data_IF_606559473744
#
_entry.id   IF_606559473744
#
_cell.length_a   1.000
_cell.length_b   1.000
_cell.length_c   1.000
_cell.angle_alpha   90.00
_cell.angle_beta   90.00
_cell.angle_gamma   90.00
#
_symmetry.space_group_name_H-M   'P 1'
#
loop_
_entity.id
_entity.type
_entity.pdbx_description
1 polymer ?
#
# COMPACT_ATOMS: atom_id res chain seq x y z
N UNK A 1 29.28 -2.05 23.12
CA UNK A 1 28.29 -2.92 21.82
C UNK A 1 28.24 -2.21 20.90
N UNK A 2 29.00 -2.23 19.80
CA UNK A 2 28.43 -1.20 18.32
C UNK A 2 27.26 -1.65 17.64
N UNK A 3 26.26 -0.97 17.73
CA UNK A 3 25.25 -1.19 16.71
C UNK A 3 25.43 -0.76 15.71
N UNK A 4 26.11 -1.73 14.46
CA UNK A 4 26.33 -1.76 13.52
C UNK A 4 25.01 -1.18 12.59
N UNK A 5 24.78 -0.34 12.18
CA UNK A 5 23.97 0.15 11.54
C UNK A 5 24.57 -0.24 9.71
N UNK A 6 24.08 -0.93 9.60
CA UNK A 6 24.80 -1.18 7.85
C UNK A 6 23.65 -0.12 6.95
N UNK A 7 24.13 0.95 6.66
CA UNK A 7 23.25 1.86 6.01
C UNK A 7 23.71 1.18 4.56
N UNK A 8 21.80 0.28 4.62
CA UNK A 8 22.08 -0.16 3.18
C UNK A 8 21.40 0.99 2.44
N UNK A 9 22.50 1.45 1.54
CA UNK A 9 22.04 2.69 0.52
C UNK A 9 21.21 1.92 -0.40
N UNK A 10 19.69 2.10 -0.71
CA UNK A 10 18.43 1.23 -1.29
C UNK A 10 18.88 2.55 -2.78
N UNK A 11 18.61 1.50 -3.68
CA UNK A 11 19.08 1.58 -4.68
C UNK A 11 18.17 2.61 -5.56
N UNK A 12 18.25 3.34 -6.09
CA UNK A 12 16.84 3.95 -7.06
C UNK A 12 15.92 3.15 -7.49
N UNK A 13 14.66 2.72 -7.13
CA UNK A 13 13.62 2.32 -7.63
C UNK A 13 13.08 1.83 -9.02
N UNK A 14 13.78 0.91 -9.34
CA UNK A 14 13.36 0.80 -11.00
C UNK A 14 11.74 0.78 -11.22
N UNK A 15 11.27 2.05 -12.55
CA UNK A 15 9.72 1.46 -12.17
C UNK A 15 8.67 0.45 -12.40
N UNK A 16 10.06 -0.71 -13.18
CA UNK A 16 9.42 -1.62 -13.44
C UNK A 16 8.78 -2.52 -12.12
N UNK A 17 9.66 -2.19 -10.92
CA UNK A 17 9.53 -2.34 -9.77
C UNK A 17 7.79 -2.40 -9.29
N UNK A 18 7.89 -1.16 -9.68
CA UNK A 18 6.86 -0.21 -9.04
C UNK A 18 5.60 -1.01 -9.65
N UNK A 19 5.22 -0.90 -11.36
CA UNK A 19 4.93 -1.65 -12.19
C UNK A 19 4.25 -2.83 -11.67
N UNK A 20 4.93 -3.87 -11.55
CA UNK A 20 5.30 -5.35 -11.24
C UNK A 20 4.25 -5.61 -9.98
N UNK A 21 4.43 -4.72 -8.77
CA UNK A 21 4.66 -4.85 -7.76
C UNK A 21 2.87 -4.65 -7.33
N UNK A 22 2.74 -3.67 -8.43
CA UNK A 22 0.85 -3.12 -8.58
C UNK A 22 0.35 -4.12 -9.59
N UNK A 23 0.66 -4.83 -10.75
CA UNK A 23 -0.05 -6.26 -11.17
C UNK A 23 -0.10 -7.15 -10.27
N UNK A 24 0.98 -7.61 -9.49
CA UNK A 24 0.93 -8.57 -8.98
C UNK A 24 -0.15 -8.48 -7.63
N UNK A 25 -0.45 -7.01 -6.98
CA UNK A 25 -1.81 -6.79 -5.92
C UNK A 25 -3.01 -6.79 -6.73
N UNK A 26 -2.73 -6.40 -8.20
CA UNK A 26 -4.57 -6.61 -8.87
C UNK A 26 -4.65 -7.86 -9.16
N UNK A 27 -3.94 -8.64 -9.67
CA UNK A 27 -4.02 -10.31 -9.56
C UNK A 27 -4.29 -10.87 -8.21
N UNK A 28 -3.98 -10.09 -6.91
CA UNK A 28 -4.07 -11.06 -6.00
C UNK A 28 -5.41 -10.36 -5.06
N UNK A 29 -5.72 -9.52 -5.99
CA UNK A 29 -6.86 -8.18 -5.57
C UNK A 29 -8.29 -9.43 -6.02
N UNK A 30 -8.04 -9.78 -7.40
CA UNK A 30 -9.18 -10.43 -8.36
C UNK A 30 -9.30 -11.91 -7.74
N UNK A 31 -8.41 -12.45 -7.22
CA UNK A 31 -8.38 -14.09 -6.84
C UNK A 31 -9.94 -14.00 -6.03
N UNK A 32 -10.43 -15.56 -6.21
CA UNK A 32 -11.81 -15.58 -5.81
C UNK A 32 -11.58 -15.95 -4.31
N UNK A 33 -11.47 -14.82 -3.23
CA UNK A 33 -11.02 -15.42 -1.49
C UNK A 33 -12.62 -16.02 -1.19
N UNK A 34 -12.27 -16.97 -0.37
CA UNK A 34 -14.00 -17.76 0.29
C UNK A 34 -14.58 -16.99 0.98
N UNK A 35 -13.90 -15.95 1.72
CA UNK A 35 -14.47 -14.67 2.56
C UNK A 35 -14.10 -13.00 2.06
N UNK A 36 -14.85 -12.80 1.52
CA UNK A 36 -14.78 -11.59 0.86
C UNK A 36 -14.54 -10.33 2.05
N UNK A 37 -14.84 -10.42 3.20
CA UNK A 37 -14.80 -9.76 3.86
C UNK A 37 -13.64 -9.83 5.16
N UNK A 38 -13.33 -10.93 4.83
CA UNK A 38 -11.63 -10.86 5.21
C UNK A 38 -10.93 -10.30 4.17
N UNK A 39 -11.25 -10.91 2.63
CA UNK A 39 -9.87 -10.49 1.80
C UNK A 39 -9.21 -8.96 2.14
N UNK A 40 -8.01 -9.18 2.39
CA UNK A 40 -7.08 -7.99 2.36
C UNK A 40 -7.45 -7.14 1.02
N UNK A 41 -7.55 -5.94 0.91
CA UNK A 41 -7.00 -4.94 -0.19
C UNK A 41 -5.91 -4.70 -0.11
N UNK A 42 -4.85 -5.66 -1.11
CA UNK A 42 -3.40 -5.57 -1.46
C UNK A 42 -3.39 -4.66 -2.47
N UNK A 43 -4.38 -3.77 -3.29
CA UNK A 43 -3.82 -2.77 -4.08
C UNK A 43 -3.82 -1.58 -3.52
N UNK A 44 -4.48 -1.31 -2.26
CA UNK A 44 -4.51 -0.06 -1.04
C UNK A 44 -3.18 -0.41 -0.58
N UNK A 45 -2.93 -1.93 -0.20
CA UNK A 45 -2.10 -1.61 0.94
C UNK A 45 -0.22 -1.52 0.13
N UNK A 46 0.13 -1.95 -1.16
CA UNK A 46 0.40 -1.83 -1.82
C UNK A 46 0.94 -0.13 -2.31
N UNK A 47 -0.42 0.46 -2.00
CA UNK A 47 -0.73 1.75 -3.27
C UNK A 47 -0.02 2.44 -1.40
N UNK A 48 -0.70 2.11 -0.09
CA UNK A 48 0.15 3.12 0.99
C UNK A 48 1.48 2.72 0.88
N UNK A 49 2.65 1.32 1.02
CA UNK A 49 3.97 1.15 0.63
C UNK A 49 4.19 2.29 -0.12
N UNK A 50 3.95 2.42 -1.24
CA UNK A 50 4.55 3.22 -1.99
C UNK A 50 4.60 4.41 -1.76
N UNK A 51 3.43 5.29 -1.43
CA UNK A 51 2.83 6.76 -1.41
C UNK A 51 4.08 7.23 -0.03
N UNK A 52 4.00 6.53 0.94
CA UNK A 52 4.76 6.45 2.50
C UNK A 52 6.36 6.37 1.86
N UNK A 53 6.83 5.27 1.58
CA UNK A 53 8.39 4.93 0.83
C UNK A 53 8.72 6.22 0.04
N UNK A 54 8.22 6.13 -0.88
CA UNK A 54 8.90 7.04 -2.62
C UNK A 54 7.47 7.88 -2.83
N UNK A 55 6.87 8.63 -2.40
CA UNK A 55 6.01 10.01 -2.52
C UNK A 55 6.14 10.07 -3.82
N UNK A 56 7.64 10.72 -3.97
CA UNK A 56 7.61 11.43 -5.29
C UNK A 56 7.36 10.53 -6.46
N UNK A 57 7.26 9.27 -6.66
CA UNK A 57 6.94 8.64 -8.06
C UNK A 57 5.64 7.84 -7.74
N UNK A 58 4.99 7.91 -6.69
CA UNK A 58 3.43 7.41 -6.85
C UNK A 58 2.30 8.24 -5.78
N UNK A 59 1.45 9.04 -6.29
CA UNK A 59 0.63 9.91 -5.79
C UNK A 59 -0.50 9.69 -6.31
N UNK A 60 -1.59 10.81 -6.14
CA UNK A 60 -2.96 11.05 -6.32
C UNK A 60 -3.77 10.10 -7.63
N UNK A 61 -2.74 10.58 -8.62
CA UNK A 61 -3.35 9.89 -9.94
C UNK A 61 -3.07 8.47 -9.91
N UNK A 62 -1.86 7.92 -9.47
CA UNK A 62 -2.03 6.29 -9.34
C UNK A 62 -3.03 6.04 -8.55
N UNK A 63 -3.29 6.66 -7.50
CA UNK A 63 -4.38 5.86 -6.48
C UNK A 63 -5.82 5.67 -7.66
N UNK A 64 -5.43 7.29 -8.34
CA UNK A 64 -6.87 7.54 -8.66
C UNK A 64 -7.19 6.41 -9.80
N UNK A 65 -6.25 6.51 -10.86
CA UNK A 65 -5.93 5.78 -12.06
C UNK A 65 -6.50 3.54 -11.27
N UNK A 66 -5.66 3.34 -10.05
CA UNK A 66 -5.52 1.34 -9.74
C UNK A 66 -7.19 1.56 -9.21
N UNK A 67 -7.89 2.52 -8.00
CA UNK A 67 -9.11 3.23 -8.02
C UNK A 67 -9.67 2.22 -9.02
N UNK A 68 -10.06 3.28 -10.29
CA UNK A 68 -10.59 2.99 -11.26
C UNK A 68 -10.78 1.53 -11.55
N UNK A 69 -9.37 1.04 -11.55
CA UNK A 69 -9.62 -0.53 -12.37
C UNK A 69 -10.03 -1.56 -11.52
N UNK A 70 -9.61 -1.16 -10.45
CA UNK A 70 -10.62 -2.06 -9.12
C UNK A 70 -12.09 -1.85 -9.13
N UNK A 71 -12.49 -0.50 -9.50
CA UNK A 71 -13.84 -0.81 -9.31
C UNK A 71 -14.62 -1.27 -10.81
N UNK A 72 -14.01 -1.46 -11.94
CA UNK A 72 -14.33 -2.07 -13.36
C UNK A 72 -13.97 -3.28 -12.63
N UNK A 73 -13.09 -4.03 -12.43
CA UNK A 73 -12.74 -4.90 -11.87
C UNK A 73 -14.07 -5.93 -10.94
N UNK A 74 -14.46 -5.46 -10.07
CA UNK A 74 -15.33 -5.83 -8.97
C UNK A 74 -16.63 -5.53 -9.57
N UNK A 75 -16.66 -5.20 -10.93
CA UNK A 75 -18.32 -4.24 -10.99
C UNK A 75 -19.11 -3.38 -10.43
N UNK A 76 -18.26 -2.73 -9.70
CA UNK A 76 -19.39 -1.77 -8.36
C UNK A 76 -19.01 -0.35 -8.93
N UNK A 77 -19.66 0.47 -8.06
CA UNK A 77 -19.62 1.73 -8.93
C UNK A 77 -18.11 2.62 -9.10
N UNK A 78 -18.52 3.07 -10.39
CA UNK A 78 -17.26 3.54 -10.83
C UNK A 78 -17.18 4.97 -10.44
N UNK A 79 -15.40 5.07 -9.52
CA UNK A 79 -15.11 6.07 -8.53
C UNK A 79 -14.87 5.71 -7.60
N UNK A 80 -15.74 5.05 -6.92
CA UNK A 80 -15.78 4.42 -5.61
C UNK A 80 -14.43 4.53 -4.63
N UNK A 81 -13.54 3.24 -5.57
CA UNK A 81 -12.17 2.99 -4.64
C UNK A 81 -11.08 3.97 -5.61
N UNK A 82 -11.63 4.94 -6.32
CA UNK A 82 -10.78 5.67 -7.29
C UNK A 82 -11.21 6.89 -6.29
N UNK A 83 -11.72 7.12 -5.25
CA UNK A 83 -11.94 8.45 -4.58
C UNK A 83 -11.15 8.07 -3.09
N UNK A 84 -11.41 6.57 -2.61
CA UNK A 84 -10.67 6.66 -1.54
C UNK A 84 -9.53 6.13 -1.91
N UNK A 85 -9.08 5.81 -2.76
CA UNK A 85 -7.33 5.32 -2.95
C UNK A 85 -6.89 6.77 -3.40
N UNK A 86 -7.58 7.65 -4.06
CA UNK A 86 -6.89 9.15 -4.19
C UNK A 86 -7.25 9.79 -2.58
N UNK A 87 -7.65 9.29 -1.81
CA UNK A 87 -7.92 10.44 -0.36
C UNK A 87 -6.61 9.53 0.23
N UNK A 88 -6.17 7.99 0.46
CA UNK A 88 -5.37 7.33 1.09
C UNK A 88 -4.18 7.46 0.60
N UNK A 89 -3.84 7.89 -0.97
CA UNK A 89 -2.60 8.52 -1.19
C UNK A 89 -1.83 10.20 -0.88
N UNK A 90 -2.88 10.80 -0.73
CA UNK A 90 -2.84 12.30 -0.33
C UNK A 90 -2.51 11.60 0.77
N UNK A 91 -3.22 10.88 1.85
CA UNK A 91 -3.04 11.29 3.63
C UNK A 91 -1.39 10.40 3.72
N UNK A 92 -1.27 9.11 3.26
CA UNK A 92 -0.19 8.18 3.13
C UNK A 92 0.91 9.59 2.73
N UNK A 93 0.96 10.06 1.37
CA UNK A 93 2.08 10.95 1.36
C UNK A 93 2.26 11.91 2.36
N UNK A 94 1.09 12.75 2.71
CA UNK A 94 1.50 13.52 3.53
C UNK A 94 1.63 13.24 5.73
N UNK A 95 1.70 12.46 5.44
CA UNK A 95 1.97 11.71 6.86
C UNK A 95 3.30 10.84 6.51
N UNK A 96 3.80 10.47 5.66
CA UNK A 96 5.13 10.05 5.12
C UNK A 96 5.82 9.82 6.38
N UNK A 97 6.73 11.22 6.23
CA UNK A 97 7.52 11.23 7.17
C UNK A 97 7.45 11.05 8.84
N UNK A 98 6.05 11.27 9.13
CA UNK A 98 5.53 10.83 10.39
C UNK A 98 5.71 9.12 10.28
N UNK A 99 5.23 8.50 9.31
CA UNK A 99 4.85 7.34 9.74
C UNK A 99 6.19 6.72 9.75
N UNK A 100 7.09 6.93 9.05
CA UNK A 100 8.27 6.41 8.86
C UNK A 100 9.63 6.79 10.07
N UNK A 101 9.15 7.08 10.84
CA UNK A 101 9.96 7.26 12.58
C UNK A 101 9.63 6.42 13.40
N UNK A 102 8.52 5.43 12.86
CA UNK A 102 8.13 4.65 13.72
C UNK A 102 9.14 3.06 13.27
N UNK A 103 8.53 2.23 13.95
CA UNK A 103 9.33 0.94 13.75
C UNK A 103 7.83 0.17 13.05
N UNK A 104 8.02 -0.68 12.31
CA UNK A 104 7.43 -2.34 11.61
C UNK A 104 5.93 -1.73 12.13
N UNK A 105 6.09 -1.88 13.62
CA UNK A 105 4.59 -2.15 14.37
C UNK A 105 4.01 -0.84 14.13
N UNK A 106 4.54 0.36 14.83
CA UNK A 106 4.22 1.61 14.82
C UNK A 106 3.56 2.28 13.43
N UNK A 107 4.25 1.86 12.28
CA UNK A 107 3.75 1.81 10.81
C UNK A 107 2.72 1.14 10.22
N UNK A 108 2.86 0.06 11.01
CA UNK A 108 1.10 -0.96 10.48
C UNK A 108 0.63 -0.10 11.16
N UNK A 109 0.19 0.56 12.37
CA UNK A 109 -0.72 1.01 13.20
C UNK A 109 -1.19 2.18 12.17
N UNK A 110 -0.31 3.32 11.86
CA UNK A 110 -0.71 4.26 11.09
C UNK A 110 -1.28 3.74 9.81
N UNK A 111 -0.69 2.74 9.05
CA UNK A 111 -1.27 2.05 8.28
C UNK A 111 -2.56 1.98 7.89
N UNK A 112 -3.10 1.03 9.27
CA UNK A 112 -4.68 0.61 9.35
C UNK A 112 -5.40 1.78 9.51
N UNK A 113 -4.66 3.07 10.00
CA UNK A 113 -5.78 3.88 10.24
C UNK A 113 -6.21 4.76 8.58
N UNK A 114 -5.10 4.45 7.88
CA UNK A 114 -5.30 5.34 6.69
C UNK A 114 -6.25 4.15 5.60
N UNK A 115 -6.26 2.96 5.80
CA UNK A 115 -6.62 1.87 5.08
C UNK A 115 -8.22 1.74 5.48
N UNK A 116 -8.37 1.77 6.97
CA UNK A 116 -9.86 2.13 7.48
C UNK A 116 -10.74 2.96 7.12
N UNK A 117 -9.72 4.40 7.16
CA UNK A 117 -10.29 5.51 6.22
C UNK A 117 -10.74 5.67 4.61
N UNK A 118 -9.75 4.95 4.46
CA UNK A 118 -9.87 4.73 2.52
C UNK A 118 -11.43 3.74 2.78
N UNK A 119 -11.79 2.18 3.32
CA UNK A 119 -12.67 2.03 3.57
C UNK A 119 -14.22 2.51 3.70
N UNK A 120 -14.20 3.43 4.75
CA UNK A 120 -14.78 4.25 4.88
C UNK A 120 -15.52 5.51 3.68
N UNK A 121 -14.39 5.69 3.19
CA UNK A 121 -14.80 6.84 2.23
C UNK A 121 -15.41 6.15 1.07
N UNK A 122 -15.08 4.12 0.59
CA UNK A 122 -15.70 3.96 -0.21
C UNK A 122 -17.03 3.09 -0.05
N UNK A 123 -17.11 2.98 1.49
CA UNK A 123 -18.37 2.86 1.85
C UNK A 123 -19.35 3.59 1.76
N UNK A 124 -18.86 5.11 2.05
CA UNK A 124 -19.48 6.76 2.11
C UNK A 124 -20.74 6.88 0.75
N UNK A 125 -19.48 6.47 -0.40
CA UNK A 125 -19.76 6.77 -1.71
C UNK A 125 -21.01 5.09 -2.13
N UNK A 126 -20.60 3.93 -1.22
CA UNK A 126 -22.04 3.20 -1.21
C UNK A 126 -22.92 3.73 -1.31
N UNK A 127 -23.38 3.87 0.13
CA UNK A 127 -24.28 4.23 0.79
C UNK A 127 -25.35 5.27 0.25
N UNK A 128 -24.46 6.40 -0.02
CA UNK A 128 -24.62 7.52 -0.74
C UNK A 128 -25.22 7.58 -2.27
N UNK A 129 -24.98 6.07 -3.09
CA UNK A 129 -25.77 5.56 -4.06
C UNK A 129 -26.89 4.78 -3.80
N UNK A 130 -26.98 4.57 -2.82
CA UNK A 130 -28.61 4.11 -2.38
C UNK A 130 -28.15 2.52 -2.29
N UNK A 131 -27.03 1.87 -1.86
CA UNK A 131 -26.62 0.50 -1.10
C UNK A 131 -27.16 0.66 0.19
N UNK A 132 -27.64 -0.71 0.58
CA UNK A 132 -27.92 -1.25 2.02
C UNK A 132 -25.89 -1.55 2.99
N UNK A 133 -25.98 -1.40 4.12
CA UNK A 133 -24.83 -1.15 4.71
C UNK A 133 -24.30 -2.75 4.62
N UNK A 134 -23.15 -3.42 4.16
CA UNK A 134 -22.74 -4.60 3.98
C UNK A 134 -22.20 -5.26 5.61
N UNK A 135 -22.30 -4.36 6.63
CA UNK A 135 -22.41 -5.07 7.67
C UNK A 135 -20.90 -4.91 8.20
N UNK A 136 -20.44 -4.94 9.50
CA UNK A 136 -19.18 -4.56 10.37
C UNK A 136 -18.19 -5.81 10.02
N UNK A 137 -18.23 -6.50 9.03
CA UNK A 137 -17.09 -7.03 8.94
C UNK A 137 -16.71 -6.68 7.64
N UNK A 138 -16.75 -5.58 7.18
CA UNK A 138 -16.15 -5.22 6.40
C UNK A 138 -14.53 -4.38 6.80
N UNK A 139 -14.41 -3.97 7.56
CA UNK A 139 -13.62 -3.19 8.50
C UNK A 139 -12.30 -4.73 8.82
N UNK A 140 -12.62 -5.99 8.67
CA UNK A 140 -12.10 -6.91 9.11
C UNK A 140 -10.87 -7.04 8.03
N UNK A 141 -11.32 -6.82 6.73
CA UNK A 141 -10.24 -6.28 5.52
C UNK A 141 -8.99 -5.29 5.27
N UNK A 142 -9.08 -4.19 6.16
CA UNK A 142 -8.31 -3.65 6.47
C UNK A 142 -7.26 -3.77 7.51
N UNK A 143 -8.11 -4.74 8.44
CA UNK A 143 -7.33 -5.46 9.23
C UNK A 143 -6.16 -6.77 9.37
N UNK A 144 -6.79 -7.03 8.29
CA UNK A 144 -6.14 -8.41 8.03
C UNK A 144 -4.94 -7.64 6.89
N UNK A 145 -5.29 -6.96 6.11
CA UNK A 145 -4.09 -5.93 4.98
C UNK A 145 -2.87 -5.44 5.65
N UNK A 146 -3.41 -4.52 7.07
CA UNK A 146 -2.32 -4.27 8.00
C UNK A 146 -1.28 -5.23 8.83
N UNK A 147 -1.68 -6.24 8.78
CA UNK A 147 -0.99 -7.65 9.29
C UNK A 147 0.09 -8.44 8.67
N UNK A 148 -0.41 -7.69 7.09
CA UNK A 148 0.78 -8.43 6.54
C UNK A 148 1.57 -7.10 5.82
N UNK A 149 1.85 -5.80 6.51
CA UNK A 149 2.59 -4.80 6.42
C UNK A 149 4.23 -5.07 6.31
N UNK A 150 4.60 -5.68 7.85
CA UNK A 150 6.05 -6.02 7.81
C UNK A 150 6.50 -6.84 6.61
N UNK A 151 5.57 -7.90 6.00
CA UNK A 151 5.58 -8.71 5.09
C UNK A 151 6.03 -7.97 3.73
N UNK A 152 5.26 -6.75 3.15
CA UNK A 152 4.76 -6.08 2.29
C UNK A 152 6.61 -5.42 1.86
N UNK A 153 6.59 -4.46 3.56
CA UNK A 153 7.72 -4.02 3.23
C UNK A 153 9.25 -4.51 3.05
N UNK A 154 8.91 -5.55 3.92
CA UNK A 154 10.38 -6.51 3.19
C UNK A 154 10.29 -7.00 2.22
N UNK A 155 9.25 -7.74 1.31
CA UNK A 155 9.28 -8.18 -0.17
C UNK A 155 9.58 -6.85 -0.65
N UNK A 156 8.76 -5.47 -0.61
CA UNK A 156 9.11 -4.81 -1.73
C UNK A 156 10.00 -3.84 -1.22
N UNK A 157 10.79 -4.07 -0.56
CA UNK A 157 12.53 -3.55 -0.24
C UNK A 157 13.53 -4.73 -0.72
N UNK A 158 13.00 -6.14 -0.70
CA UNK A 158 14.42 -7.12 -1.37
C UNK A 158 14.78 -6.29 -2.74
N UNK A 159 14.06 -6.17 -3.82
CA UNK A 159 14.61 -5.43 -5.02
C UNK A 159 16.22 -4.10 -4.78
N UNK A 160 15.92 -3.81 -4.12
CA UNK A 160 16.44 -2.41 -3.21
C UNK A 160 17.54 -2.94 -2.14
N UNK A 161 17.82 -3.94 -1.78
CA UNK A 161 18.80 -4.54 -0.97
C UNK A 161 20.01 -5.04 -1.99
N UNK A 162 20.84 -4.37 -2.51
CA UNK A 162 22.13 -5.45 -3.03
C UNK A 162 23.44 -4.77 -2.02
N UNK A 163 24.13 -5.82 -1.90
CA UNK A 163 25.04 -5.55 -1.32
C UNK A 163 26.14 -4.93 -1.39
N UNK A 164 26.35 -3.95 -0.89
CA UNK A 164 27.87 -3.41 -1.36
C UNK A 164 28.99 -3.57 -1.66
N UNK A 165 29.51 -3.95 -2.84
CA UNK A 165 30.45 -4.87 -3.26
C UNK A 165 31.43 -3.60 -3.15
N UNK A 166 32.08 -3.59 -1.90
CA UNK A 166 33.52 -2.64 -1.79
C UNK A 166 34.40 -3.20 -2.68
N UNK A 167 34.62 -2.20 -3.82
CA UNK A 167 35.94 -2.82 -4.33
C UNK A 167 36.84 -2.01 -3.86
N UNK A 168 37.74 -3.46 -3.09
CA UNK A 168 38.89 -3.10 -1.90
C UNK A 168 40.19 -3.05 -3.16
N UNK A 169 39.70 -3.35 -4.56
CA UNK A 169 41.27 -2.52 -5.30
C UNK A 169 41.38 -1.80 -5.92
N UNK A 170 41.34 -0.32 -5.16
CA UNK A 170 41.74 0.69 -5.23
C UNK A 170 42.59 1.34 -4.02
N UNK A 171 44.21 0.71 -4.71
CA UNK A 171 45.38 1.12 -4.20
C UNK A 171 45.70 2.71 -4.00
N UNK A 172 45.77 3.41 -3.18
CA UNK A 172 45.97 5.00 -3.22
C UNK A 172 47.29 5.30 -4.41
#
# INVERSE_FOLDING_TARGET
>A
MAFDRSRHLLLPVRTGTVVASFVGALLLEFLPWPDVALAPDFVALTLAFWCVHHPRRVGLATGWALGLLVDAGNGVLLGQHALAYSALAFAAIALSRRILWFDLWGQALHVLLLLEGAQAIALGVRLAAGDEFPGWSLLAGPAVATLLWPAVVWLLQLPQRRPISVDETRPL
#
